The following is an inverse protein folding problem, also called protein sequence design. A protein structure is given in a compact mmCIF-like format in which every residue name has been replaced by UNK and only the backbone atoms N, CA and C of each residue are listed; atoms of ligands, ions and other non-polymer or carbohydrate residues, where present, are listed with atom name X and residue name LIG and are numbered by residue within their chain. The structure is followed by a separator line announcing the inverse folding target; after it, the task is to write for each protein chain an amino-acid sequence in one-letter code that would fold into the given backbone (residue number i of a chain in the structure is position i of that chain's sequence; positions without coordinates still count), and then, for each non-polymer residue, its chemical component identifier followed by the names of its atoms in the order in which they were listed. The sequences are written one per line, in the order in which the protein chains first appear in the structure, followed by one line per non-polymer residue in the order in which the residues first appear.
data_IF_633458079314
#
_entry.id   IF_633458079314
#
_cell.length_a   1.000
_cell.length_b   1.000
_cell.length_c   1.000
_cell.angle_alpha   90.00
_cell.angle_beta   90.00
_cell.angle_gamma   90.00
#
_symmetry.space_group_name_H-M   'P 1'
#
loop_
_entity.id
_entity.type
_entity.pdbx_description
1 polymer ?
#
# COMPACT_ATOMS: atom_id res chain seq x y z
N UNK A 1 -6.31 -0.79 11.55
CA UNK A 1 -5.96 -2.16 10.67
C UNK A 1 -4.58 -2.20 10.19
N UNK A 2 -4.05 -3.02 10.15
CA UNK A 2 -2.69 -3.43 9.55
C UNK A 2 -3.27 -3.73 8.16
N UNK A 3 -1.58 -3.19 7.40
CA UNK A 3 -2.31 -3.83 5.74
C UNK A 3 -1.74 -5.41 5.41
N UNK A 4 -2.73 -5.72 4.57
CA UNK A 4 -3.08 -6.87 4.08
C UNK A 4 -2.23 -7.35 2.56
N UNK A 5 -1.59 -8.19 2.42
CA UNK A 5 -1.08 -8.47 1.32
C UNK A 5 -0.90 -9.89 0.71
N UNK A 6 -1.05 -10.40 -0.40
CA UNK A 6 -1.30 -11.80 -0.82
C UNK A 6 -0.37 -11.90 -2.12
N UNK A 7 -0.33 -13.54 -2.51
CA UNK A 7 -0.34 -13.90 -4.17
C UNK A 7 -1.58 -14.21 -4.64
N UNK A 8 -1.90 -13.72 -6.15
CA UNK A 8 -2.94 -13.82 -6.40
C UNK A 8 -2.91 -14.96 -7.56
N UNK A 9 -4.16 -15.88 -7.25
CA UNK A 9 -4.19 -17.14 -8.98
C UNK A 9 -3.97 -16.67 -9.79
N UNK A 10 -3.97 -17.00 -10.68
CA UNK A 10 -3.30 -17.22 -12.12
C UNK A 10 -4.42 -17.24 -13.25
N UNK A 11 -5.60 -17.19 -12.51
CA UNK A 11 -6.62 -17.33 -13.39
C UNK A 11 -7.71 -15.54 -14.43
N UNK A 12 -7.09 -16.06 -15.77
CA UNK A 12 -7.33 -15.10 -16.45
C UNK A 12 -9.30 -15.08 -16.85
N UNK A 13 -9.47 -13.46 -17.30
CA UNK A 13 -10.90 -13.21 -17.47
C UNK A 13 -11.91 -13.41 -16.70
N UNK A 14 -11.17 -13.55 -14.80
CA UNK A 14 -12.83 -12.91 -14.14
C UNK A 14 -12.14 -11.71 -14.06
N UNK A 15 -13.27 -10.83 -12.71
CA UNK A 15 -12.91 -9.67 -12.48
C UNK A 15 -12.15 -9.37 -11.37
N UNK A 16 -11.32 -8.73 -12.09
CA UNK A 16 -9.87 -7.57 -11.22
C UNK A 16 -10.32 -7.07 -10.37
N UNK A 17 -11.72 -6.93 -9.99
CA UNK A 17 -11.89 -6.01 -8.88
C UNK A 17 -12.20 -7.24 -7.20
N UNK A 18 -11.79 -8.71 -7.63
CA UNK A 18 -12.32 -9.82 -6.70
C UNK A 18 -10.76 -9.67 -6.12
N UNK A 19 -10.99 -10.08 -4.98
CA UNK A 19 -9.65 -10.25 -3.78
C UNK A 19 -8.94 -10.87 -4.49
N UNK A 20 -9.61 -12.33 -4.83
CA UNK A 20 -8.17 -13.31 -6.15
C UNK A 20 -7.49 -14.10 -5.38
N UNK A 21 -7.48 -14.26 -3.82
CA UNK A 21 -6.67 -15.33 -3.45
C UNK A 21 -6.30 -16.68 -4.25
N UNK A 22 -5.05 -17.18 -3.79
CA UNK A 22 -4.67 -18.85 -4.20
C UNK A 22 -5.53 -19.35 -2.98
N UNK A 23 -5.70 -20.80 -3.79
CA UNK A 23 -5.82 -22.12 -2.45
C UNK A 23 -5.23 -22.94 -2.39
N UNK A 24 -4.21 -22.90 -1.26
CA UNK A 24 -4.69 -22.59 -0.08
C UNK A 24 -4.01 -21.06 0.13
N UNK A 25 -4.42 -19.89 0.86
CA UNK A 25 -4.21 -18.36 1.20
C UNK A 25 -2.87 -18.42 1.06
N UNK A 26 -2.29 -17.70 0.53
CA UNK A 26 -0.19 -17.33 0.63
C UNK A 26 -0.53 -15.84 0.91
N UNK A 27 -0.56 -15.17 2.10
CA UNK A 27 -0.59 -14.31 2.96
C UNK A 27 1.21 -13.57 2.41
N UNK A 28 1.30 -12.52 2.57
CA UNK A 28 2.69 -12.05 2.30
C UNK A 28 2.53 -10.95 3.19
N UNK A 29 3.74 -11.15 4.16
CA UNK A 29 4.29 -10.34 5.32
C UNK A 29 4.72 -8.69 5.06
N UNK A 30 4.66 -7.90 5.58
CA UNK A 30 5.24 -6.81 5.41
C UNK A 30 6.49 -6.81 5.66
N UNK A 31 7.70 -7.43 6.06
CA UNK A 31 9.08 -7.89 6.10
C UNK A 31 9.40 -8.16 4.83
N UNK A 32 8.56 -9.21 3.90
CA UNK A 32 8.70 -9.74 2.72
C UNK A 32 8.66 -8.45 1.29
N UNK A 33 7.21 -7.61 2.13
CA UNK A 33 6.94 -6.28 1.16
C UNK A 33 9.24 -5.23 1.36
N UNK A 34 9.00 -5.27 2.34
CA UNK A 34 10.14 -4.27 2.67
C UNK A 34 11.44 -4.73 1.99
N UNK A 35 11.72 -6.52 2.28
CA UNK A 35 12.74 -7.22 1.27
C UNK A 35 13.08 -6.48 -0.63
N UNK A 36 11.50 -6.13 -0.98
CA UNK A 36 11.55 -5.82 -2.24
C UNK A 36 11.30 -4.50 -2.50
N UNK A 37 11.40 -3.58 -1.52
CA UNK A 37 11.65 -2.22 -1.36
C UNK A 37 10.10 -1.24 -1.22
N UNK A 38 9.29 -2.27 -0.78
CA UNK A 38 8.32 -1.45 -0.96
C UNK A 38 8.45 -1.09 0.52
N UNK A 39 7.76 0.16 0.87
CA UNK A 39 7.64 0.53 2.16
C UNK A 39 6.44 0.94 2.48
N UNK A 40 5.77 1.17 3.60
CA UNK A 40 4.43 1.56 4.27
C UNK A 40 4.56 2.16 5.44
N UNK A 41 3.92 2.96 5.48
CA UNK A 41 2.90 4.32 6.59
C UNK A 41 1.70 4.17 6.92
N UNK A 42 1.46 4.25 7.83
CA UNK A 42 -0.13 4.28 8.49
C UNK A 42 -0.22 5.69 8.95
N UNK A 43 -1.15 6.57 7.94
CA UNK A 43 -1.59 7.86 8.23
C UNK A 43 -2.60 8.08 8.47
N UNK A 44 -3.36 9.27 9.30
CA UNK A 44 -4.90 9.54 9.44
C UNK A 44 -5.28 10.27 8.21
N UNK A 45 -6.02 9.41 7.25
CA UNK A 45 -6.82 9.97 5.96
C UNK A 45 -7.40 11.10 6.83
N UNK A 46 -8.34 11.38 7.39
CA UNK A 46 -8.72 12.47 8.03
C UNK A 46 -8.35 13.89 7.55
N UNK A 47 -7.04 13.84 8.00
CA UNK A 47 -5.84 15.16 8.36
C UNK A 47 -5.17 15.11 7.50
N UNK A 48 -5.00 14.60 6.00
CA UNK A 48 -3.74 15.01 4.88
C UNK A 48 -3.27 16.38 4.31
N UNK A 49 -4.22 17.38 4.87
CA UNK A 49 -3.78 18.43 4.35
C UNK A 49 -2.54 19.00 5.69
N UNK A 50 -2.83 18.73 7.29
CA UNK A 50 -1.93 19.34 8.02
C UNK A 50 -1.56 18.07 8.96
N UNK A 51 -1.18 16.68 8.24
CA UNK A 51 -0.69 15.42 9.04
C UNK A 51 1.00 15.86 9.03
N UNK A 52 1.44 16.11 10.21
CA UNK A 52 2.71 16.23 10.09
C UNK A 52 3.79 15.13 9.84
N UNK A 53 3.27 13.56 9.54
CA UNK A 53 3.72 12.31 9.41
C UNK A 53 3.92 12.19 7.94
N UNK A 54 2.74 12.98 7.30
CA UNK A 54 2.66 12.99 6.03
C UNK A 54 3.58 13.62 5.47
N UNK A 55 4.04 14.87 6.19
CA UNK A 55 4.98 15.70 5.36
C UNK A 55 6.50 15.76 5.51
N UNK A 56 6.90 14.82 6.65
CA UNK A 56 7.93 14.34 7.03
C UNK A 56 8.21 13.51 5.76
N UNK A 57 7.22 12.36 5.41
CA UNK A 57 7.74 11.36 4.68
C UNK A 57 7.53 12.42 3.25
N UNK A 58 6.97 13.12 2.61
CA UNK A 58 7.41 13.41 1.64
C UNK A 58 8.59 14.66 1.40
N UNK A 59 9.11 15.09 2.63
CA UNK A 59 10.42 16.28 2.53
C UNK A 59 11.47 14.46 2.22
N UNK A 60 11.62 13.90 3.37
CA UNK A 60 12.25 12.60 3.43
C UNK A 60 12.56 11.93 2.00
N UNK A 61 11.64 12.30 0.98
CA UNK A 61 11.60 11.14 -0.50
C UNK A 61 11.91 12.46 -1.51
N UNK A 62 11.65 13.41 -1.59
CA UNK A 62 11.49 14.49 -1.95
C UNK A 62 10.24 14.47 -3.19
N UNK A 63 9.05 14.53 -2.33
CA UNK A 63 7.61 13.88 -3.39
C UNK A 63 7.69 15.31 -3.05
N UNK A 64 6.95 16.03 -3.97
CA UNK A 64 6.27 17.39 -4.29
C UNK A 64 4.78 16.86 -5.27
N UNK A 65 4.05 17.25 -4.18
CA UNK A 65 2.80 17.08 -4.29
C UNK A 65 2.07 18.28 -5.84
N UNK A 66 2.03 17.53 -7.15
CA UNK A 66 0.88 18.16 -8.17
C UNK A 66 -0.40 17.60 -7.99
N UNK A 67 -1.06 18.77 -7.67
CA UNK A 67 -2.57 18.23 -7.52
C UNK A 67 -3.61 18.77 -7.16
N UNK A 68 -3.35 19.86 -6.33
CA UNK A 68 -4.04 20.45 -5.84
C UNK A 68 -3.64 22.38 -5.88
N UNK A 69 -4.85 22.13 -7.11
CA UNK A 69 -4.68 23.76 -7.45
C UNK A 69 -6.78 23.70 -7.77
#
# INVERSE_FOLDING_TARGET
MAIEAWFMDETSGEDQRLPRHCYPKELVSPDYLAELGVLYWRLNPENYENDEELKKIREDRGIQLHGLA
#
